data_IF_133900634197
#
_entry.id   IF_133900634197
#
_cell.length_a   1.000
_cell.length_b   1.000
_cell.length_c   1.000
_cell.angle_alpha   90.00
_cell.angle_beta   90.00
_cell.angle_gamma   90.00
#
_symmetry.space_group_name_H-M   'P 1'
#
loop_
_entity.id
_entity.type
_entity.pdbx_description
1 polymer ?
#
# COMPACT_ATOMS: atom_id res chain seq x y z
N UNK A 1 -66.58 1.93 -29.15
CA UNK A 1 -66.44 2.64 -27.67
C UNK A 1 -65.31 2.37 -27.40
N UNK A 2 -63.89 3.01 -27.24
CA UNK A 2 -63.21 3.83 -26.97
C UNK A 2 -62.71 3.42 -25.52
N UNK A 3 -61.81 3.63 -24.88
CA UNK A 3 -60.68 4.25 -25.16
C UNK A 3 -59.03 3.40 -24.60
N UNK A 4 -57.60 3.94 -24.71
CA UNK A 4 -57.27 5.27 -24.98
C UNK A 4 -56.91 6.18 -23.80
N UNK A 5 -55.93 5.55 -23.32
CA UNK A 5 -54.85 5.87 -22.23
C UNK A 5 -53.42 5.66 -22.71
N UNK A 6 -52.95 6.81 -23.05
CA UNK A 6 -52.09 8.01 -22.49
C UNK A 6 -51.33 8.46 -21.61
N UNK A 7 -50.25 8.41 -22.29
CA UNK A 7 -48.88 8.75 -21.95
C UNK A 7 -48.53 10.13 -21.03
N UNK A 8 -48.43 10.72 -19.94
CA UNK A 8 -48.00 12.22 -19.11
C UNK A 8 -46.78 12.14 -18.31
N UNK A 9 -45.93 12.69 -19.20
CA UNK A 9 -45.19 13.62 -18.25
C UNK A 9 -44.40 13.82 -17.95
N UNK A 10 -42.72 13.35 -18.18
CA UNK A 10 -41.28 13.67 -17.56
C UNK A 10 -41.04 14.93 -17.24
N UNK A 11 -41.29 15.53 -16.12
CA UNK A 11 -40.92 17.02 -15.55
C UNK A 11 -39.58 16.99 -15.60
N UNK A 12 -38.87 17.74 -16.26
CA UNK A 12 -37.85 18.45 -16.37
C UNK A 12 -37.68 19.82 -15.33
N UNK A 13 -36.13 19.11 -14.48
CA UNK A 13 -35.81 19.51 -13.43
C UNK A 13 -34.61 20.73 -14.17
N UNK A 14 -34.70 21.69 -14.41
CA UNK A 14 -33.71 22.68 -14.73
C UNK A 14 -32.23 22.73 -13.52
N UNK A 15 -31.25 22.63 -14.06
CA UNK A 15 -29.84 23.20 -13.31
C UNK A 15 -29.53 24.18 -14.11
N UNK A 16 -29.90 25.34 -13.65
CA UNK A 16 -29.82 26.96 -13.39
C UNK A 16 -27.83 26.79 -12.84
N UNK A 17 -27.56 27.82 -13.89
CA UNK A 17 -26.05 27.68 -13.78
C UNK A 17 -25.75 28.52 -12.51
N UNK A 18 -24.72 28.52 -11.30
CA UNK A 18 -23.98 29.43 -10.79
C UNK A 18 -22.64 28.94 -10.85
N UNK A 19 -22.11 29.83 -12.13
CA UNK A 19 -21.06 30.68 -12.04
C UNK A 19 -20.67 31.39 -11.12
N UNK A 20 -19.26 30.82 -9.78
CA UNK A 20 -18.53 31.62 -8.97
C UNK A 20 -17.42 30.69 -9.94
N UNK A 21 -16.62 32.32 -10.42
CA UNK A 21 -15.59 32.58 -10.64
C UNK A 21 -14.57 33.63 -9.31
N UNK A 22 -13.78 32.87 -8.26
CA UNK A 22 -13.24 33.42 -7.15
C UNK A 22 -11.78 33.36 -7.26
N UNK A 23 -10.83 33.79 -8.44
CA UNK A 23 -9.77 33.40 -8.54
C UNK A 23 -9.49 34.50 -6.90
N UNK A 24 -8.81 33.72 -5.68
CA UNK A 24 -7.83 34.42 -4.37
C UNK A 24 -6.56 33.75 -4.52
N UNK A 25 -5.80 34.05 -4.94
CA UNK A 25 -4.51 33.12 -4.19
C UNK A 25 -4.08 33.87 -3.42
N UNK A 26 -4.05 32.94 -1.83
CA UNK A 26 -3.50 32.68 -1.12
C UNK A 26 -1.93 32.41 -0.71
N UNK A 27 -0.93 32.79 -1.83
CA UNK A 27 0.31 33.00 -1.41
C UNK A 27 0.14 32.59 0.56
N UNK A 28 1.02 31.46 0.63
CA UNK A 28 0.77 31.04 2.61
C UNK A 28 0.58 30.04 3.00
N UNK A 29 0.84 28.88 2.49
CA UNK A 29 0.85 27.54 3.12
C UNK A 29 2.21 26.67 2.49
N UNK A 30 2.99 27.19 2.44
CA UNK A 30 4.26 26.94 2.83
C UNK A 30 5.58 27.50 3.78
N UNK A 31 4.90 26.75 4.73
CA UNK A 31 5.79 27.09 6.02
C UNK A 31 5.20 26.74 7.18
N UNK A 32 5.27 25.24 7.74
CA UNK A 32 5.17 25.12 9.31
C UNK A 32 4.66 23.32 9.44
N UNK A 33 5.63 22.94 9.36
CA UNK A 33 6.12 21.54 10.01
C UNK A 33 7.63 20.85 10.00
N UNK A 34 8.69 22.24 9.37
CA UNK A 34 10.26 21.65 9.76
C UNK A 34 11.15 22.65 10.65
N UNK A 35 10.21 22.44 11.70
CA UNK A 35 10.87 22.80 12.88
C UNK A 35 10.79 22.33 14.39
N UNK A 36 10.78 21.36 14.49
CA UNK A 36 11.02 20.35 16.15
C UNK A 36 12.15 19.41 16.26
N UNK A 37 12.95 18.77 15.47
CA UNK A 37 14.27 17.90 15.54
C UNK A 37 15.83 18.10 14.98
N UNK A 38 15.75 19.29 15.30
CA UNK A 38 17.09 19.74 15.18
C UNK A 38 18.40 19.92 16.30
N UNK A 39 18.18 19.74 17.25
CA UNK A 39 19.05 20.07 18.45
C UNK A 39 19.26 18.41 19.46
N UNK A 40 20.09 18.05 18.49
CA UNK A 40 21.16 16.91 19.19
C UNK A 40 21.78 16.06 18.01
N UNK A 41 23.11 16.70 17.63
CA UNK A 41 24.20 16.10 17.16
C UNK A 41 25.30 16.91 16.91
N UNK A 42 25.80 17.93 17.59
CA UNK A 42 26.95 18.79 17.10
C UNK A 42 28.44 18.47 18.01
N UNK A 43 29.33 17.90 17.49
CA UNK A 43 30.53 17.44 18.47
C UNK A 43 30.70 15.86 18.09
N UNK A 44 32.09 14.90 17.54
CA UNK A 44 33.32 15.55 18.02
C UNK A 44 34.13 15.21 16.99
N UNK A 45 35.64 16.03 16.99
CA UNK A 45 36.25 16.13 15.86
C UNK A 45 37.44 14.98 15.21
N UNK A 46 37.67 15.64 13.95
CA UNK A 46 38.81 14.70 13.36
C UNK A 46 40.05 14.94 14.21
N UNK A 47 40.31 13.93 14.03
CA UNK A 47 41.99 13.86 14.43
C UNK A 47 42.53 13.25 13.22
N UNK A 48 43.53 13.65 12.35
CA UNK A 48 44.46 13.40 11.35
C UNK A 48 45.93 13.08 11.60
N UNK A 49 45.68 11.43 11.48
CA UNK A 49 47.47 11.33 11.40
C UNK A 49 47.20 9.64 10.65
N UNK A 50 47.88 9.54 9.17
CA UNK A 50 49.44 9.76 8.91
C UNK A 50 49.96 8.52 8.66
N UNK A 51 50.25 8.51 7.03
CA UNK A 51 51.64 7.97 7.21
C UNK A 51 51.89 6.44 7.16
N UNK A 52 52.59 5.87 5.71
CA UNK A 52 52.90 4.90 5.18
C UNK A 52 53.09 3.44 5.70
N UNK A 53 53.61 2.65 4.86
CA UNK A 53 54.56 1.67 4.88
C UNK A 53 54.09 0.41 4.83
N UNK A 54 54.60 -0.14 3.51
CA UNK A 54 54.51 -1.93 3.71
C UNK A 54 55.45 -2.27 4.51
N UNK A 55 55.33 -3.83 5.08
CA UNK A 55 56.26 -4.40 5.28
C UNK A 55 55.44 -5.55 5.58
N UNK A 56 56.01 -6.64 4.76
CA UNK A 56 55.71 -8.49 4.75
C UNK A 56 56.86 -8.80 6.22
N UNK A 57 56.17 -9.04 7.38
CA UNK A 57 57.22 -10.20 7.88
C UNK A 57 56.03 -11.44 8.65
N UNK A 58 56.11 -12.52 8.50
CA UNK A 58 55.93 -13.47 9.14
C UNK A 58 56.46 -13.37 10.82
N UNK A 59 55.99 -14.09 11.69
CA UNK A 59 56.69 -14.67 13.04
C UNK A 59 55.54 -14.98 13.89
N UNK A 60 54.94 -15.93 13.89
CA UNK A 60 55.94 -17.84 14.50
C UNK A 60 55.13 -17.13 16.11
N UNK A 61 54.83 -18.56 16.89
CA UNK A 61 54.10 -19.07 18.06
C UNK A 61 54.67 -18.65 19.39
N UNK A 62 54.23 -17.77 19.98
CA UNK A 62 54.10 -18.03 21.60
C UNK A 62 53.53 -16.98 22.92
N UNK A 63 53.22 -17.78 23.74
CA UNK A 63 52.89 -17.10 24.69
C UNK A 63 51.85 -15.85 24.94
N UNK A 64 50.93 -15.70 26.01
CA UNK A 64 51.27 -16.62 27.48
C UNK A 64 49.40 -15.80 27.85
N UNK A 65 48.82 -16.50 28.82
CA UNK A 65 47.68 -16.12 29.23
C UNK A 65 47.65 -14.79 30.43
N UNK A 66 46.76 -14.23 30.08
CA UNK A 66 45.82 -13.00 31.31
C UNK A 66 44.90 -12.39 30.71
N UNK A 67 43.60 -12.87 30.81
CA UNK A 67 42.83 -12.73 32.14
C UNK A 67 42.26 -10.95 32.09
N UNK A 68 40.81 -10.85 31.30
CA UNK A 68 40.04 -9.96 32.07
C UNK A 68 38.46 -10.39 31.48
N UNK A 69 38.24 -10.08 32.02
CA UNK A 69 36.88 -9.93 31.78
C UNK A 69 35.94 -9.02 31.78
N UNK A 70 35.37 -9.26 29.90
CA UNK A 70 34.29 -8.35 29.48
C UNK A 70 33.31 -8.83 29.32
N UNK A 71 32.40 -9.09 30.42
CA UNK A 71 31.07 -10.10 30.33
C UNK A 71 30.38 -9.13 29.34
N UNK A 72 29.19 -9.42 28.53
CA UNK A 72 29.09 -9.05 27.38
C UNK A 72 27.85 -8.01 27.73
N UNK A 73 27.56 -7.27 26.79
CA UNK A 73 25.94 -6.83 26.30
C UNK A 73 25.91 -6.65 24.60
N UNK A 74 26.15 -7.40 24.24
CA UNK A 74 25.20 -7.65 22.51
C UNK A 74 23.92 -7.21 23.04
N UNK A 75 23.02 -5.69 22.94
CA UNK A 75 22.29 -5.42 22.86
C UNK A 75 21.78 -5.37 21.56
N UNK A 76 21.58 -6.55 21.04
CA UNK A 76 20.67 -6.48 19.60
C UNK A 76 19.15 -6.28 19.91
N UNK A 77 19.23 -4.44 20.10
CA UNK A 77 18.05 -4.18 19.26
C UNK A 77 17.31 -4.55 17.91
N UNK A 78 17.15 -5.59 17.62
CA UNK A 78 16.37 -5.73 16.48
C UNK A 78 15.28 -4.40 16.74
N UNK A 79 14.87 -3.63 15.55
CA UNK A 79 13.39 -2.85 15.48
C UNK A 79 12.50 -3.82 15.53
N UNK A 80 12.05 -3.33 16.28
CA UNK A 80 10.23 -4.45 16.83
C UNK A 80 10.02 -4.83 15.29
N UNK A 81 10.15 -5.96 14.83
CA UNK A 81 9.70 -6.17 13.54
C UNK A 81 8.21 -6.54 14.30
N UNK A 82 7.05 -4.97 13.12
CA UNK A 82 5.74 -5.40 13.14
C UNK A 82 5.72 -6.36 12.48
N UNK A 83 5.59 -7.70 13.32
CA UNK A 83 5.39 -8.74 12.30
C UNK A 83 4.16 -8.11 11.91
N UNK A 84 4.00 -8.49 10.84
CA UNK A 84 2.39 -8.15 10.28
C UNK A 84 1.72 -8.97 11.10
N UNK A 85 0.77 -8.10 11.50
CA UNK A 85 -0.33 -8.81 12.23
C UNK A 85 -1.40 -9.78 11.19
N UNK A 86 -1.11 -9.61 9.85
CA UNK A 86 -2.35 -9.84 8.95
C UNK A 86 -1.67 -11.17 8.38
N UNK A 87 -0.69 -11.95 8.58
CA UNK A 87 -0.57 -13.04 8.38
C UNK A 87 -1.68 -14.34 7.94
N UNK A 88 -2.53 -14.11 9.02
CA UNK A 88 -3.64 -14.76 8.48
C UNK A 88 -4.90 -14.11 8.00
N UNK A 89 -5.52 -14.71 6.88
CA UNK A 89 -6.22 -13.91 5.91
C UNK A 89 -7.94 -14.43 6.69
N UNK A 90 -8.41 -13.14 7.61
CA UNK A 90 -9.93 -13.34 8.37
C UNK A 90 -10.86 -13.80 6.65
N UNK A 91 -10.58 -13.85 5.63
CA UNK A 91 -11.75 -13.58 4.88
C UNK A 91 -12.38 -14.97 4.82
N UNK A 92 -13.55 -14.91 4.61
CA UNK A 92 -15.02 -16.67 4.99
C UNK A 92 -14.96 -16.91 3.28
N UNK A 93 -14.96 -15.72 2.54
CA UNK A 93 -15.54 -16.13 1.12
C UNK A 93 -14.96 -14.79 0.37
N UNK A 94 -14.50 -14.94 -1.18
CA UNK A 94 -14.27 -13.86 -2.02
C UNK A 94 -14.98 -14.28 -3.73
N UNK A 95 -15.45 -12.87 -4.20
CA UNK A 95 -16.33 -13.57 -5.62
C UNK A 95 -16.72 -11.55 -5.74
N UNK A 96 -17.17 -11.87 -7.07
CA UNK A 96 -17.12 -10.11 -7.71
C UNK A 96 -16.33 -9.76 -8.67
N UNK A 97 -15.34 -10.43 -8.87
CA UNK A 97 -13.98 -9.78 -9.35
C UNK A 97 -13.68 -9.48 -10.45
N UNK A 98 -13.09 -8.17 -10.72
CA UNK A 98 -13.36 -7.58 -11.97
C UNK A 98 -11.54 -6.66 -11.88
N UNK A 99 -11.67 -6.95 -13.02
CA UNK A 99 -10.26 -5.86 -12.94
C UNK A 99 -9.97 -5.73 -14.41
N UNK A 100 -9.22 -4.31 -14.51
CA UNK A 100 -9.42 -3.81 -16.08
C UNK A 100 -8.33 -2.72 -16.34
N UNK A 101 -8.39 -2.43 -17.04
CA UNK A 101 -7.25 -0.93 -17.74
C UNK A 101 -8.40 0.00 -18.85
N UNK A 102 -8.04 1.30 -18.17
CA UNK A 102 -8.51 2.20 -18.82
C UNK A 102 -7.39 3.35 -18.83
N UNK A 103 -7.83 4.27 -20.00
CA UNK A 103 -7.08 5.47 -19.93
C UNK A 103 -7.67 6.70 -19.72
N UNK A 104 -6.68 7.93 -18.75
CA UNK A 104 -7.37 8.73 -18.24
C UNK A 104 -7.00 9.55 -18.92
N UNK A 105 -7.96 10.82 -19.29
CA UNK A 105 -7.75 12.07 -20.63
C UNK A 105 -7.24 12.99 -19.72
N UNK A 106 -7.21 13.45 -18.46
CA UNK A 106 -6.35 14.36 -17.96
C UNK A 106 -4.74 13.85 -17.36
N UNK A 107 -3.96 12.87 -17.64
CA UNK A 107 -3.24 12.44 -17.19
C UNK A 107 -2.30 12.39 -18.27
N UNK A 108 -2.59 12.39 -19.36
CA UNK A 108 -1.60 11.95 -20.79
C UNK A 108 -1.57 10.78 -21.07
N UNK A 109 -2.78 10.36 -21.39
CA UNK A 109 -3.00 8.98 -22.06
C UNK A 109 -2.35 8.03 -20.76
N UNK A 110 -2.20 8.09 -19.75
CA UNK A 110 -1.91 6.63 -18.63
C UNK A 110 -2.91 6.20 -18.79
N UNK A 111 -2.28 4.65 -18.51
CA UNK A 111 -3.14 3.95 -18.32
C UNK A 111 -2.92 3.16 -16.68
N UNK A 112 -3.93 2.82 -15.86
CA UNK A 112 -4.47 3.10 -15.01
C UNK A 112 -5.26 1.37 -15.07
N UNK A 113 -5.04 0.74 -13.96
CA UNK A 113 -5.58 -0.56 -13.36
C UNK A 113 -6.49 -0.36 -12.43
N UNK A 114 -7.63 -0.76 -12.79
CA UNK A 114 -9.04 -1.07 -11.89
C UNK A 114 -9.27 -2.32 -11.39
N UNK A 115 -9.04 -2.50 -9.73
CA UNK A 115 -9.71 -3.90 -9.39
C UNK A 115 -10.91 -3.72 -8.58
N UNK A 116 -11.65 -4.50 -8.74
CA UNK A 116 -12.94 -4.51 -7.46
C UNK A 116 -12.95 -5.73 -7.09
N UNK A 117 -13.73 -6.19 -6.30
CA UNK A 117 -14.31 -7.04 -5.60
C UNK A 117 -15.24 -7.30 -4.68
N UNK A 118 -15.66 -8.33 -4.03
CA UNK A 118 -16.82 -8.24 -2.84
C UNK A 118 -15.97 -9.41 -1.74
N UNK A 119 -15.19 -9.23 -0.57
CA UNK A 119 -14.88 -10.03 0.25
C UNK A 119 -16.31 -10.14 1.82
N UNK A 120 -16.06 -11.37 1.84
CA UNK A 120 -17.12 -11.59 3.00
C UNK A 120 -16.21 -11.96 4.47
N UNK A 121 -16.54 -11.20 5.63
CA UNK A 121 -15.84 -11.62 7.10
C UNK A 121 -16.58 -11.71 7.83
N UNK A 122 -15.87 -12.60 8.65
CA UNK A 122 -16.84 -13.41 9.85
C UNK A 122 -17.85 -12.69 10.74
N UNK A 123 -17.19 -11.34 11.34
CA UNK A 123 -18.15 -10.71 11.93
C UNK A 123 -17.97 -9.00 11.15
N UNK A 124 -18.79 -8.04 11.41
CA UNK A 124 -18.83 -6.31 11.38
C UNK A 124 -17.57 -5.88 11.75
N UNK A 125 -17.32 -4.77 11.52
CA UNK A 125 -16.26 -3.87 11.91
C UNK A 125 -14.73 -3.91 11.76
N UNK A 126 -14.13 -5.16 10.81
CA UNK A 126 -13.10 -5.05 9.99
C UNK A 126 -13.26 -3.90 9.52
N UNK A 127 -11.93 -3.41 8.94
CA UNK A 127 -11.66 -1.92 8.39
C UNK A 127 -10.95 -2.85 6.91
N UNK A 128 -11.27 -2.30 5.59
CA UNK A 128 -10.83 -3.16 4.65
C UNK A 128 -10.38 -2.28 3.64
N UNK A 129 -9.51 -2.50 3.19
CA UNK A 129 -8.71 -1.64 1.85
C UNK A 129 -7.79 -2.65 1.09
N UNK A 130 -7.86 -2.70 0.01
CA UNK A 130 -7.21 -2.49 -1.20
C UNK A 130 -5.85 -1.68 -1.91
N UNK A 131 -4.33 -2.44 -1.43
CA UNK A 131 -3.73 -1.72 -2.10
C UNK A 131 -2.49 -2.15 -2.98
N UNK A 132 -1.58 -1.29 -3.47
CA UNK A 132 -0.54 -1.55 -4.66
C UNK A 132 0.03 -2.51 -3.70
N UNK A 133 0.42 -4.11 -4.11
CA UNK A 133 1.11 -4.87 -3.62
C UNK A 133 2.54 -4.89 -5.04
N UNK A 134 3.57 -5.60 -4.55
CA UNK A 134 4.76 -6.16 -5.22
C UNK A 134 4.50 -6.62 -6.64
N UNK A 135 5.67 -5.68 -7.55
CA UNK A 135 5.02 -6.08 -9.21
C UNK A 135 6.40 -7.15 -9.34
N UNK A 136 6.16 -8.10 -10.03
CA UNK A 136 7.08 -9.35 -10.53
C UNK A 136 8.00 -8.51 -11.31
N UNK A 137 9.25 -8.59 -11.34
CA UNK A 137 10.06 -8.41 -12.20
C UNK A 137 10.44 -8.95 -13.82
N UNK A 138 9.49 -9.94 -14.28
CA UNK A 138 9.33 -10.97 -15.24
C UNK A 138 8.47 -9.74 -16.24
N UNK A 139 8.80 -9.87 -17.87
CA UNK A 139 7.98 -9.58 -19.07
C UNK A 139 7.36 -10.71 -20.05
N UNK A 140 5.90 -10.75 -19.65
CA UNK A 140 5.22 -9.87 -19.05
C UNK A 140 4.39 -9.90 -16.91
N UNK A 141 4.53 -8.76 -16.36
CA UNK A 141 4.94 -8.72 -15.35
C UNK A 141 3.51 -9.48 -14.48
N UNK A 142 3.58 -9.76 -13.46
CA UNK A 142 2.53 -9.92 -12.34
C UNK A 142 2.28 -9.11 -11.31
N UNK A 143 0.92 -8.07 -11.21
CA UNK A 143 1.13 -7.18 -10.06
C UNK A 143 0.07 -8.18 -9.41
N UNK A 144 0.90 -7.70 -7.87
CA UNK A 144 0.13 -8.12 -6.74
C UNK A 144 -1.46 -7.21 -6.02
N UNK A 145 -2.29 -7.48 -5.94
CA UNK A 145 -2.64 -6.54 -5.46
C UNK A 145 -3.15 -7.00 -3.77
N UNK A 146 -2.77 -6.35 -3.01
CA UNK A 146 -2.85 -6.84 -1.63
C UNK A 146 -4.03 -5.96 -0.73
N UNK A 147 -5.04 -7.23 -0.14
CA UNK A 147 -6.06 -6.92 0.56
C UNK A 147 -5.58 -6.39 1.72
N UNK A 148 -5.42 -5.33 2.80
CA UNK A 148 -5.31 -5.18 4.32
C UNK A 148 -6.67 -5.71 4.50
N UNK A 149 -6.29 -5.99 5.60
CA UNK A 149 -8.01 -6.36 6.76
C UNK A 149 -6.92 -6.19 8.39
N UNK A 150 -7.78 -5.45 8.98
CA UNK A 150 -7.82 -4.92 10.10
C UNK A 150 -8.78 -5.27 11.10
N UNK A 151 -8.75 -5.95 11.91
CA UNK A 151 -9.60 -6.49 13.05
C UNK A 151 -9.95 -5.44 13.64
N UNK A 152 -11.26 -5.30 13.84
CA UNK A 152 -11.83 -4.50 14.69
C UNK A 152 -11.27 -4.40 16.37
N UNK A 153 -11.48 -2.70 17.13
CA UNK A 153 -10.82 -2.86 18.25
C UNK A 153 -11.73 -3.53 19.29
N UNK A 154 -13.12 -3.41 19.05
CA UNK A 154 -14.02 -4.30 19.86
C UNK A 154 -14.46 -5.32 19.38
N UNK A 155 -13.83 -6.91 20.15
CA UNK A 155 -14.31 -7.66 19.07
C UNK A 155 -15.68 -8.26 19.89
N UNK A 156 -16.72 -7.13 20.32
CA UNK A 156 -18.01 -7.54 20.98
C UNK A 156 -18.87 -7.52 19.85
N UNK A 157 -19.20 -8.21 19.16
CA UNK A 157 -20.15 -8.22 18.20
C UNK A 157 -20.91 -9.29 17.52
N UNK A 158 -21.94 -8.99 16.55
CA UNK A 158 -22.96 -10.07 16.15
C UNK A 158 -22.16 -11.39 15.23
N UNK A 159 -22.38 -12.28 15.54
CA UNK A 159 -21.94 -13.30 14.85
C UNK A 159 -22.74 -13.21 13.48
N UNK A 160 -22.19 -12.71 12.48
CA UNK A 160 -23.09 -12.69 11.37
C UNK A 160 -21.96 -11.84 9.90
N UNK A 161 -22.01 -12.82 8.78
CA UNK A 161 -20.90 -12.51 7.87
C UNK A 161 -21.32 -11.31 7.41
N UNK A 162 -20.42 -10.60 6.81
CA UNK A 162 -20.14 -8.93 6.32
C UNK A 162 -19.63 -9.34 5.51
N UNK A 163 -20.53 -8.68 3.94
CA UNK A 163 -20.10 -8.51 2.86
C UNK A 163 -19.80 -7.06 2.54
N UNK A 164 -18.15 -6.80 1.84
CA UNK A 164 -17.51 -5.51 2.18
C UNK A 164 -17.05 -6.15 0.28
N UNK A 165 -17.56 -4.71 -0.49
CA UNK A 165 -17.13 -4.19 -1.77
C UNK A 165 -15.61 -3.15 -1.48
N UNK A 166 -14.61 -3.78 -2.29
CA UNK A 166 -13.57 -2.81 -2.36
C UNK A 166 -12.94 -2.85 -3.97
N UNK A 167 -12.32 -1.67 -3.85
CA UNK A 167 -11.97 -1.19 -4.84
C UNK A 167 -10.45 -0.34 -4.54
N UNK A 168 -9.63 -0.71 -6.03
CA UNK A 168 -8.53 0.41 -6.47
C UNK A 168 -8.11 0.49 -7.53
N UNK A 169 -7.68 1.67 -7.80
CA UNK A 169 -6.93 2.08 -9.21
C UNK A 169 -5.81 2.22 -9.22
N UNK A 170 -4.64 1.43 -10.08
CA UNK A 170 -2.95 1.69 -9.55
C UNK A 170 -2.75 2.07 -11.09
N UNK A 171 -1.65 2.71 -10.95
CA UNK A 171 -0.56 2.48 -12.15
C UNK A 171 -0.47 1.19 -13.09
N UNK A 172 -1.11 1.90 -14.13
CA UNK A 172 -1.14 -0.10 -15.22
C UNK A 172 -0.54 0.40 -16.29
N UNK A 173 0.22 -1.25 -16.55
CA UNK A 173 0.85 -1.35 -17.86
C UNK A 173 0.18 -1.99 -19.11
N UNK A 174 0.88 -1.96 -19.93
CA UNK A 174 -0.18 -2.19 -21.37
C UNK A 174 -0.03 -3.66 -21.31
N UNK A 175 0.59 -4.53 -20.63
CA UNK A 175 0.40 -6.28 -20.66
C UNK A 175 0.77 -6.34 -19.04
N UNK A 176 -0.35 -7.86 -18.79
CA UNK A 176 0.02 -8.49 -16.97
C UNK A 176 0.17 -9.67 -18.10
N UNK A 177 1.16 -10.30 -17.19
CA UNK A 177 1.09 -11.76 -16.84
C UNK A 177 -0.48 -12.69 -16.34
N UNK A 178 -0.40 -11.94 -15.25
CA UNK A 178 -1.80 -11.95 -14.49
C UNK A 178 -1.93 -10.79 -13.24
N UNK A 179 -2.84 -10.55 -12.53
CA UNK A 179 -3.44 -9.56 -11.57
C UNK A 179 -3.52 -10.57 -10.49
N UNK A 180 -3.01 -10.93 -9.05
CA UNK A 180 -3.58 -11.61 -8.15
C UNK A 180 -3.53 -10.76 -7.10
N UNK A 181 -4.97 -11.15 -6.44
CA UNK A 181 -5.53 -10.56 -5.27
C UNK A 181 -5.25 -11.12 -4.16
N UNK A 182 -4.29 -10.78 -3.49
CA UNK A 182 -3.86 -11.43 -2.18
C UNK A 182 -3.98 -10.84 -0.50
N UNK A 183 -4.35 -11.79 0.11
CA UNK A 183 -4.47 -11.69 1.50
C UNK A 183 -3.19 -12.27 2.79
N UNK A 184 -2.34 -11.62 3.04
CA UNK A 184 -1.19 -12.24 3.86
C UNK A 184 -0.75 -13.13 3.19
N UNK A 185 -0.93 -14.24 3.13
CA UNK A 185 -0.40 -15.84 2.03
C UNK A 185 -1.58 -16.37 1.26
N UNK A 186 -2.73 -15.74 1.46
CA UNK A 186 -3.71 -16.70 0.74
C UNK A 186 -4.15 -16.09 -0.54
N UNK A 187 -4.25 -16.51 -1.72
CA UNK A 187 -4.49 -16.11 -2.77
C UNK A 187 -5.98 -16.00 -2.94
N UNK A 188 -6.66 -14.76 -3.05
CA UNK A 188 -8.20 -14.59 -3.21
C UNK A 188 -8.65 -14.81 -4.51
N UNK A 189 -7.65 -14.01 -5.56
CA UNK A 189 -8.46 -14.02 -7.00
C UNK A 189 -7.21 -13.98 -8.24
N UNK A 190 -7.20 -14.28 -9.16
CA UNK A 190 -6.01 -14.41 -10.14
C UNK A 190 -7.20 -14.16 -11.56
N UNK A 191 -6.30 -13.31 -11.81
CA UNK A 191 -6.84 -12.74 -13.68
C UNK A 191 -5.58 -12.96 -14.33
N UNK A 192 -5.66 -13.75 -15.47
CA UNK A 192 -5.08 -14.32 -16.55
C UNK A 192 -5.01 -13.39 -17.39
N UNK A 193 -6.33 -12.65 -17.70
CA UNK A 193 -6.58 -11.83 -18.85
C UNK A 193 -7.05 -10.59 -18.22
N UNK A 194 -6.53 -9.06 -18.59
CA UNK A 194 -7.36 -7.63 -18.17
C UNK A 194 -7.39 -7.02 -19.07
N UNK A 195 -8.37 -6.66 -19.92
CA UNK A 195 -9.07 -6.16 -20.55
C UNK A 195 -8.56 -5.25 -20.62
N UNK A 196 -8.40 -4.37 -22.00
CA UNK A 196 -8.32 -2.26 -21.65
C UNK A 196 -9.91 -1.47 -22.10
N UNK A 197 -10.31 -1.53 -21.37
CA UNK A 197 -11.78 -0.64 -22.26
C UNK A 197 -11.36 0.82 -22.76
N UNK A 198 -11.73 0.59 -24.07
CA UNK A 198 -11.60 2.09 -24.46
C UNK A 198 -12.55 3.27 -24.03
#
# INVERSE_FOLDING_TARGET
MTSGCAWNGSRGVAFEGKKVNQVRVLHGFVQTVNQVVQHAARGVRKTRLGKKGADRMAIDRRMVLAGSLLGGLLAVSGPAEVRAENDLCPVVASQDWEAWLSRTPFSGDRLMLHVRGTVSLPTPGYTVNLREGPLTRSFPPTQMVVLEVREPINRIGTQVVDDRRVSVILPGQENYKSVRVVCGKTLLHEFSDVPLLR
#
